data_IF_655266162421
#
_entry.id   IF_655266162421
#
_cell.length_a   1.000
_cell.length_b   1.000
_cell.length_c   1.000
_cell.angle_alpha   90.00
_cell.angle_beta   90.00
_cell.angle_gamma   90.00
#
_symmetry.space_group_name_H-M   'P 1'
#
loop_
_entity.id
_entity.type
_entity.pdbx_description
1 polymer ?
#
# COMPACT_ATOMS: atom_id res chain seq x y z
N UNK A 1 -15.84 -11.79 -25.50
CA UNK A 1 -16.66 -11.74 -24.11
C UNK A 1 -15.60 -12.39 -23.71
N UNK A 2 -15.05 -11.89 -22.22
CA UNK A 2 -14.02 -12.87 -21.10
C UNK A 2 -15.11 -14.65 -20.49
N UNK A 3 -14.18 -15.21 -20.70
CA UNK A 3 -14.87 -16.48 -20.20
C UNK A 3 -15.53 -16.47 -18.82
N UNK A 4 -15.61 -17.14 -17.65
CA UNK A 4 -16.18 -17.29 -16.75
C UNK A 4 -14.75 -17.27 -15.56
N UNK A 5 -14.30 -18.57 -16.16
CA UNK A 5 -13.21 -18.36 -15.44
C UNK A 5 -12.08 -17.12 -14.91
N UNK A 6 -12.32 -16.75 -16.59
CA UNK A 6 -10.59 -15.45 -16.16
C UNK A 6 -11.38 -13.98 -15.26
N UNK A 7 -13.07 -14.50 -15.21
CA UNK A 7 -13.44 -13.25 -14.41
C UNK A 7 -13.69 -13.49 -13.12
N UNK A 8 -13.75 -15.15 -12.73
CA UNK A 8 -13.52 -15.44 -11.46
C UNK A 8 -12.17 -14.85 -10.73
N UNK A 9 -10.84 -15.11 -12.04
CA UNK A 9 -9.41 -15.31 -11.31
C UNK A 9 -9.37 -13.79 -11.14
N UNK A 10 -9.55 -12.56 -11.96
CA UNK A 10 -9.94 -11.18 -11.53
C UNK A 10 -10.35 -11.10 -10.32
N UNK A 11 -12.00 -11.21 -9.96
CA UNK A 11 -12.51 -11.49 -8.82
C UNK A 11 -11.22 -11.69 -7.23
N UNK A 12 -10.97 -12.91 -8.02
CA UNK A 12 -9.96 -13.30 -6.60
C UNK A 12 -9.12 -12.47 -6.26
N UNK A 13 -8.16 -12.19 -7.49
CA UNK A 13 -7.38 -10.81 -7.36
C UNK A 13 -7.39 -9.76 -6.68
N UNK A 14 -8.23 -9.31 -7.25
CA UNK A 14 -9.25 -8.11 -6.36
C UNK A 14 -9.38 -8.16 -5.14
N UNK A 15 -9.95 -8.95 -4.76
CA UNK A 15 -10.24 -9.13 -2.85
C UNK A 15 -8.92 -9.33 -2.30
N UNK A 16 -8.67 -9.84 -2.91
CA UNK A 16 -6.80 -10.11 -2.32
C UNK A 16 -5.83 -8.72 -2.22
N UNK A 17 -5.93 -7.88 -3.77
CA UNK A 17 -5.42 -6.78 -3.27
C UNK A 17 -6.12 -6.18 -2.69
N UNK A 18 -7.53 -6.26 -2.08
CA UNK A 18 -8.12 -5.14 -1.24
C UNK A 18 -7.59 -5.36 0.29
N UNK A 19 -7.74 -6.89 0.54
CA UNK A 19 -7.15 -7.15 1.99
C UNK A 19 -5.59 -6.52 2.08
N UNK A 20 -4.94 -6.93 1.24
CA UNK A 20 -3.46 -6.37 1.18
C UNK A 20 -3.36 -5.01 1.48
N UNK A 21 -4.19 -4.54 0.98
CA UNK A 21 -4.08 -3.18 1.18
C UNK A 21 -4.51 -2.46 2.40
N UNK A 22 -5.87 -2.88 3.07
CA UNK A 22 -5.73 -2.94 3.96
C UNK A 22 -4.94 -3.07 5.36
N UNK A 23 -4.13 -4.00 5.27
CA UNK A 23 -2.89 -4.36 5.91
C UNK A 23 -1.59 -3.23 5.50
N UNK A 24 -1.54 -3.15 4.37
CA UNK A 24 -0.28 -2.28 3.85
C UNK A 24 -0.89 -0.73 4.57
N UNK A 25 -1.90 -0.63 4.45
CA UNK A 25 -2.43 0.73 4.94
C UNK A 25 -2.50 1.48 6.73
N UNK A 26 -2.45 0.20 7.27
CA UNK A 26 -2.33 0.22 8.66
C UNK A 26 -1.03 0.57 9.10
N UNK A 27 0.48 -0.51 7.65
CA UNK A 27 1.77 -0.20 8.33
C UNK A 27 2.39 1.02 7.79
N UNK A 28 1.33 1.98 6.61
CA UNK A 28 1.71 3.52 6.44
C UNK A 28 1.21 4.13 7.78
N UNK A 29 0.45 4.16 8.27
CA UNK A 29 -0.03 5.04 9.15
C UNK A 29 0.39 4.80 10.47
N UNK A 30 1.56 3.05 10.98
CA UNK A 30 2.30 3.24 12.15
C UNK A 30 3.80 3.86 11.65
N UNK A 31 4.38 3.98 10.41
CA UNK A 31 5.14 4.63 9.80
C UNK A 31 5.23 5.82 9.87
N UNK A 32 4.13 6.50 9.79
CA UNK A 32 4.06 7.81 9.63
C UNK A 32 4.03 8.60 11.03
N UNK A 33 3.35 7.93 11.89
CA UNK A 33 3.26 7.94 13.12
C UNK A 33 4.67 7.88 13.79
N UNK A 34 5.39 7.08 13.59
CA UNK A 34 6.77 7.42 14.12
C UNK A 34 7.62 8.72 13.24
N UNK A 35 7.42 8.60 12.48
CA UNK A 35 8.32 9.49 11.14
C UNK A 35 8.00 11.38 11.81
N UNK A 36 6.30 11.37 12.55
CA UNK A 36 5.94 12.64 12.97
C UNK A 36 6.78 12.73 14.73
N UNK A 37 7.35 11.74 15.47
CA UNK A 37 7.62 11.60 16.37
C UNK A 37 9.52 11.95 16.04
N UNK A 38 10.08 11.26 14.74
CA UNK A 38 10.81 12.06 14.96
C UNK A 38 11.71 13.16 14.55
N UNK A 39 12.67 13.89 15.79
CA UNK A 39 12.88 14.98 15.12
C UNK A 39 13.88 15.17 14.06
N UNK A 40 13.55 16.17 12.81
CA UNK A 40 14.02 15.83 12.19
C UNK A 40 15.94 16.94 12.13
N UNK A 41 15.66 17.59 12.97
CA UNK A 41 16.80 18.31 13.27
C UNK A 41 17.93 17.64 14.04
N UNK A 42 17.31 16.33 14.75
CA UNK A 42 18.70 15.60 15.80
C UNK A 42 18.80 14.00 14.29
N UNK A 43 18.39 13.54 13.60
CA UNK A 43 19.02 12.76 12.98
C UNK A 43 18.31 12.87 11.40
N UNK A 44 19.05 13.63 10.82
CA UNK A 44 18.71 13.68 8.93
C UNK A 44 18.42 12.57 8.20
N UNK A 45 19.63 11.40 8.48
CA UNK A 45 19.85 10.29 7.86
C UNK A 45 18.80 9.23 8.05
N UNK A 46 18.86 9.04 9.29
CA UNK A 46 17.86 8.51 9.49
C UNK A 46 16.05 8.95 9.47
N UNK A 47 15.73 9.89 9.50
CA UNK A 47 14.17 10.72 9.20
C UNK A 47 14.67 10.36 7.73
N UNK A 48 15.27 10.83 6.62
CA UNK A 48 15.62 10.45 5.03
C UNK A 48 15.31 8.97 4.59
N UNK A 49 15.75 7.85 5.75
CA UNK A 49 15.60 6.88 5.34
C UNK A 49 14.17 5.97 5.42
N UNK A 50 13.49 6.27 6.62
CA UNK A 50 12.43 5.85 7.10
C UNK A 50 11.29 6.79 6.29
N UNK A 51 12.01 8.26 5.92
CA UNK A 51 11.11 8.47 4.94
C UNK A 51 11.07 8.01 3.69
N UNK A 52 11.83 7.17 2.44
CA UNK A 52 12.40 6.69 1.59
C UNK A 52 11.36 5.18 1.78
N UNK A 53 11.30 4.46 3.34
CA UNK A 53 10.25 3.56 3.34
C UNK A 53 9.04 3.66 3.03
N UNK A 54 8.85 4.60 3.97
CA UNK A 54 7.13 5.28 3.81
C UNK A 54 6.77 5.87 2.19
N UNK A 55 7.32 6.05 1.86
CA UNK A 55 7.54 6.51 -0.10
C UNK A 55 6.99 5.11 -0.69
N UNK A 56 8.04 4.32 -0.17
CA UNK A 56 7.69 3.01 -0.96
C UNK A 56 6.31 2.40 -0.79
N UNK A 57 6.11 2.48 0.34
CA UNK A 57 5.02 1.53 1.03
C UNK A 57 3.40 2.06 0.42
N UNK A 58 3.70 3.51 0.45
CA UNK A 58 2.62 4.06 0.06
C UNK A 58 2.24 3.91 -1.19
N UNK A 59 3.52 3.72 -2.34
CA UNK A 59 3.31 3.63 -3.50
C UNK A 59 2.93 2.20 -3.89
N UNK A 60 3.21 1.29 -3.30
CA UNK A 60 2.52 -0.25 -3.23
C UNK A 60 1.47 -0.33 -2.22
N UNK A 61 0.51 0.74 -1.59
CA UNK A 61 -0.28 0.83 -0.77
C UNK A 61 -1.11 0.77 -2.48
N UNK A 62 -1.10 2.57 -3.00
CA UNK A 62 -1.50 2.74 -4.12
C UNK A 62 -1.97 1.90 -5.06
N UNK A 63 -0.58 0.51 -5.66
CA UNK A 63 -0.72 -0.03 -6.57
C UNK A 63 -2.01 -0.84 -6.20
N UNK A 64 -2.01 -1.31 -5.00
CA UNK A 64 -3.19 -2.93 -4.56
C UNK A 64 -4.40 -1.80 -4.95
N UNK A 65 -4.74 -0.84 -4.22
CA UNK A 65 -5.91 0.12 -4.58
C UNK A 65 -6.04 -0.18 -5.33
N UNK A 66 -5.95 0.27 -6.85
CA UNK A 66 -5.98 0.51 -7.77
C UNK A 66 -6.24 -1.05 -8.88
N UNK A 67 -5.18 -1.87 -8.32
CA UNK A 67 -5.67 -3.57 -9.27
C UNK A 67 -7.02 -3.83 -8.05
N UNK A 68 -7.31 -3.44 -6.56
CA UNK A 68 -8.45 -4.12 -6.35
C UNK A 68 -9.82 -3.19 -6.62
N UNK A 69 -9.16 -2.06 -7.41
CA UNK A 69 -10.90 -1.26 -8.02
C UNK A 69 -10.81 -1.85 -9.33
N UNK A 70 -9.56 -1.91 -10.43
CA UNK A 70 -9.61 -2.36 -11.93
C UNK A 70 -10.21 -4.00 -11.66
N UNK A 71 -10.66 -4.89 -10.72
CA UNK A 71 -10.81 -6.02 -10.67
C UNK A 71 -12.18 -6.44 -10.42
N UNK A 72 -13.21 -4.80 -9.95
CA UNK A 72 -14.78 -4.73 -9.44
C UNK A 72 -15.40 -4.06 -10.46
N UNK A 73 -14.59 -3.68 -12.17
CA UNK A 73 -15.18 -3.34 -12.84
C UNK A 73 -14.94 -4.27 -14.14
#
# INVERSE_FOLDING_TARGET
LPTRDETDVRYVNGVLAGLQAELVGRQVADLKSRLQRLSPSEDADEFHHLFGDLVALEQYHKALREQAMGALE
#
